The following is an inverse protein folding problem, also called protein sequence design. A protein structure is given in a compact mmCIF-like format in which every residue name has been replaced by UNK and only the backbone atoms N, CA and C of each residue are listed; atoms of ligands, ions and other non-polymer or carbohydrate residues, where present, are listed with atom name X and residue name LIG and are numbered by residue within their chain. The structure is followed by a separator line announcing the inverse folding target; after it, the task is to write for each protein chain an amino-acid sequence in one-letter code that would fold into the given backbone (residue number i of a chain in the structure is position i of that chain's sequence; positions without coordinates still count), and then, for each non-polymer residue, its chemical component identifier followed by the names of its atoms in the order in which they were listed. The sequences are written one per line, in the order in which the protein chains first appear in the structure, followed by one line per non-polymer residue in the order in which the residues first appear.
data_IF_513287512228
#
_entry.id   IF_513287512228
#
_cell.length_a   1.000
_cell.length_b   1.000
_cell.length_c   1.000
_cell.angle_alpha   90.00
_cell.angle_beta   90.00
_cell.angle_gamma   90.00
#
_symmetry.space_group_name_H-M   'P 1'
#
loop_
_entity.id
_entity.type
_entity.pdbx_description
1 polymer ?
#
# COMPACT_ATOMS: atom_id res chain seq x y z
N UNK A 1 80.91 -0.54 13.66
CA UNK A 1 80.66 -0.98 14.43
C UNK A 1 80.16 -0.27 15.80
N UNK A 2 79.04 -0.45 16.57
CA UNK A 2 78.44 0.02 17.66
C UNK A 2 77.81 1.57 17.55
N UNK A 3 76.38 1.50 17.98
CA UNK A 3 75.79 0.30 18.76
C UNK A 3 74.57 1.09 19.95
N UNK A 4 73.20 1.86 19.64
CA UNK A 4 72.33 2.06 20.81
C UNK A 4 72.23 3.24 21.38
N UNK A 5 71.65 3.86 22.24
CA UNK A 5 69.67 3.55 22.69
C UNK A 5 69.30 4.85 22.30
N UNK A 6 68.07 4.14 22.87
CA UNK A 6 66.77 5.23 22.30
C UNK A 6 66.35 6.48 23.43
N UNK A 7 65.30 7.20 23.19
CA UNK A 7 64.52 7.41 24.27
C UNK A 7 63.20 8.50 23.56
N UNK A 8 61.43 7.58 23.34
CA UNK A 8 60.07 8.29 22.75
C UNK A 8 60.10 9.96 22.59
N UNK A 9 59.11 10.27 22.03
CA UNK A 9 57.97 10.21 22.19
C UNK A 9 57.15 10.19 20.60
N UNK A 10 56.01 9.56 20.50
CA UNK A 10 55.33 9.50 19.44
C UNK A 10 53.63 10.24 19.49
N UNK A 11 53.19 11.01 18.43
CA UNK A 11 52.11 11.27 18.06
C UNK A 11 51.27 12.28 17.40
N UNK A 12 51.83 12.56 16.45
CA UNK A 12 51.37 12.68 15.17
C UNK A 12 49.79 12.03 15.46
N UNK A 13 48.78 12.72 15.41
CA UNK A 13 47.04 11.84 15.20
C UNK A 13 46.54 12.90 14.57
N UNK A 14 45.88 11.95 13.27
CA UNK A 14 45.06 12.49 12.60
C UNK A 14 43.87 13.87 12.77
N UNK A 15 44.09 14.65 12.37
CA UNK A 15 42.85 15.57 11.98
C UNK A 15 42.17 14.62 11.00
N UNK A 16 41.54 13.44 11.28
CA UNK A 16 39.78 13.32 10.33
C UNK A 16 39.06 14.45 11.58
N UNK A 17 38.80 15.43 10.30
CA UNK A 17 37.77 16.22 10.74
C UNK A 17 36.12 15.31 11.02
N UNK A 18 35.74 15.44 12.33
CA UNK A 18 33.98 14.75 12.07
C UNK A 18 33.49 15.59 12.00
N UNK A 19 32.97 15.33 10.70
CA UNK A 19 31.57 15.42 10.05
C UNK A 19 30.55 15.43 11.23
N UNK A 20 30.35 16.90 11.91
CA UNK A 20 29.50 16.85 12.75
C UNK A 20 27.96 16.08 12.10
N UNK A 21 27.55 15.21 12.55
CA UNK A 21 26.54 14.03 11.39
C UNK A 21 25.09 14.96 12.50
N UNK A 22 24.50 16.11 12.05
CA UNK A 22 23.19 17.07 12.73
C UNK A 22 22.03 15.34 13.21
N UNK A 23 20.94 15.72 13.32
CA UNK A 23 19.85 15.03 13.97
C UNK A 23 19.02 14.01 12.83
N UNK A 24 19.05 13.06 12.34
CA UNK A 24 18.88 12.31 11.35
C UNK A 24 17.61 13.16 11.04
N UNK A 25 17.37 13.22 9.49
CA UNK A 25 16.28 14.15 8.70
C UNK A 25 15.04 13.59 8.49
N UNK A 26 14.09 14.03 9.74
CA UNK A 26 12.49 13.09 10.01
C UNK A 26 11.91 13.96 9.51
N UNK A 27 10.85 13.46 8.30
CA UNK A 27 9.46 13.72 8.07
C UNK A 27 8.27 14.56 9.59
N UNK A 28 7.96 15.71 9.28
CA UNK A 28 7.10 15.90 9.84
C UNK A 28 5.93 15.09 10.85
N UNK A 29 5.08 14.82 11.68
CA UNK A 29 4.20 14.34 12.13
C UNK A 29 2.77 14.38 11.05
N UNK A 30 2.96 16.07 10.44
CA UNK A 30 1.33 16.40 9.67
C UNK A 30 1.70 15.74 8.31
N UNK A 31 3.05 15.74 8.16
CA UNK A 31 3.24 15.08 6.46
C UNK A 31 2.97 13.51 6.52
N UNK A 32 3.56 12.98 7.63
CA UNK A 32 2.51 11.06 7.59
C UNK A 32 1.64 11.05 8.08
N UNK A 33 0.69 12.02 9.07
CA UNK A 33 -0.69 11.99 8.78
C UNK A 33 -1.53 12.13 7.65
N UNK A 34 -0.76 13.15 6.87
CA UNK A 34 -1.88 13.07 5.91
C UNK A 34 -1.41 12.27 4.59
N UNK A 35 -0.52 11.45 4.61
CA UNK A 35 -0.24 10.45 3.69
C UNK A 35 -1.00 9.15 3.87
N UNK A 36 -1.03 8.79 5.32
CA UNK A 36 -1.82 7.86 5.94
C UNK A 36 -3.71 8.21 6.13
N UNK A 37 -3.90 9.62 5.63
CA UNK A 37 -5.36 9.91 5.80
C UNK A 37 -5.65 9.73 3.66
N UNK A 38 -4.49 9.10 3.37
CA UNK A 38 -4.67 7.98 1.98
C UNK A 38 -5.82 7.19 1.35
N UNK A 39 -7.38 7.32 0.87
CA UNK A 39 -7.94 6.59 0.70
C UNK A 39 -7.56 5.89 -0.85
N UNK A 40 -7.56 4.21 -1.14
CA UNK A 40 -7.35 3.87 -2.31
C UNK A 40 -8.74 4.24 -3.50
N UNK A 41 -9.68 4.44 -3.01
CA UNK A 41 -10.78 4.67 -4.04
C UNK A 41 -10.18 6.52 -4.55
N UNK A 42 -10.33 7.15 -3.52
CA UNK A 42 -9.80 8.59 -3.92
C UNK A 42 -8.49 8.80 -5.35
N UNK A 43 -7.33 7.94 -5.14
CA UNK A 43 -6.56 8.04 -5.55
C UNK A 43 -6.56 6.95 -7.19
N UNK A 44 -7.58 6.11 -7.44
CA UNK A 44 -8.13 5.50 -8.12
C UNK A 44 -8.83 6.68 -9.21
N UNK A 45 -9.57 7.40 -8.67
CA UNK A 45 -10.21 8.64 -9.54
C UNK A 45 -8.85 9.61 -9.84
N UNK A 46 -7.81 9.55 -9.64
CA UNK A 46 -6.65 10.32 -9.92
C UNK A 46 -5.88 9.74 -11.42
N UNK A 47 -6.70 8.40 -11.81
CA UNK A 47 -5.65 7.64 -12.76
C UNK A 47 -6.20 8.19 -14.06
N UNK A 48 -5.80 9.35 -14.60
CA UNK A 48 -5.94 9.87 -16.41
C UNK A 48 -4.35 10.20 -16.71
N UNK A 49 -4.42 10.83 -18.17
CA UNK A 49 -3.45 11.93 -18.33
C UNK A 49 -3.79 13.07 -19.28
N UNK A 50 -2.13 13.18 -18.74
CA UNK A 50 -2.41 15.00 -19.60
C UNK A 50 -0.91 15.30 -20.31
N UNK A 51 -1.36 16.48 -20.79
CA UNK A 51 -0.45 16.91 -21.82
C UNK A 51 -0.31 18.13 -21.89
N UNK A 52 0.71 18.99 -21.62
CA UNK A 52 0.78 20.76 -21.61
C UNK A 52 2.08 20.87 -22.07
N UNK A 53 1.75 21.98 -23.66
CA UNK A 53 2.98 22.90 -24.11
C UNK A 53 3.90 23.20 -23.20
N UNK A 54 5.27 23.10 -23.56
CA UNK A 54 6.11 23.87 -22.85
C UNK A 54 6.27 24.71 -23.90
N UNK A 55 6.38 26.19 -23.33
CA UNK A 55 6.26 27.51 -23.97
C UNK A 55 7.60 28.21 -23.62
N UNK A 56 8.04 28.91 -24.00
CA UNK A 56 9.16 29.99 -23.65
C UNK A 56 8.67 31.08 -23.26
N UNK A 57 9.80 31.93 -22.59
CA UNK A 57 8.66 33.53 -21.85
C UNK A 57 8.54 34.06 -23.05
N UNK A 58 8.46 34.23 -24.15
CA UNK A 58 8.25 35.19 -25.30
C UNK A 58 6.53 34.17 -26.26
N UNK A 59 6.25 33.16 -25.44
CA UNK A 59 4.82 32.70 -25.81
C UNK A 59 5.65 31.24 -27.23
N UNK A 60 6.82 31.14 -27.44
CA UNK A 60 7.11 30.31 -28.81
C UNK A 60 6.95 28.85 -27.85
N UNK A 61 5.85 27.61 -28.55
CA UNK A 61 6.40 26.71 -28.32
C UNK A 61 7.65 26.14 -28.47
N UNK A 62 7.71 24.96 -27.41
CA UNK A 62 8.82 24.41 -27.51
C UNK A 62 9.85 22.65 -27.35
N UNK A 63 7.99 22.38 -27.15
CA UNK A 63 7.52 21.12 -27.08
C UNK A 63 6.60 20.59 -25.66
N UNK A 64 6.63 19.09 -25.43
CA UNK A 64 5.62 18.83 -24.74
C UNK A 64 5.57 18.25 -23.27
N UNK A 65 5.26 18.35 -22.06
CA UNK A 65 5.04 16.99 -21.55
C UNK A 65 4.01 16.43 -21.41
N UNK A 66 4.00 15.55 -20.91
CA UNK A 66 3.19 14.41 -20.85
C UNK A 66 3.29 13.89 -19.06
N UNK A 67 2.08 13.50 -18.65
CA UNK A 67 2.04 12.88 -17.28
C UNK A 67 0.77 11.59 -17.54
N UNK A 68 0.90 10.56 -17.23
CA UNK A 68 0.01 9.46 -17.50
C UNK A 68 0.05 8.78 -15.70
N UNK A 69 -1.14 8.41 -15.50
CA UNK A 69 -1.01 7.38 -14.21
C UNK A 69 -2.54 6.56 -14.32
N UNK A 70 -1.99 5.06 -14.16
CA UNK A 70 -2.58 4.56 -14.18
C UNK A 70 -2.63 3.54 -13.26
N UNK A 71 -3.66 2.55 -13.42
CA UNK A 71 -3.10 1.17 -12.50
C UNK A 71 -2.28 -0.07 -13.56
N UNK A 72 -0.80 -0.05 -12.74
CA UNK A 72 0.17 -1.11 -13.02
C UNK A 72 0.20 -2.14 -12.17
N UNK A 73 0.61 -3.28 -13.08
CA UNK A 73 0.61 -4.44 -12.83
C UNK A 73 2.08 -4.85 -12.34
N UNK A 74 2.44 -5.01 -10.71
CA UNK A 74 3.74 -5.04 -10.38
C UNK A 74 3.66 -6.57 -9.75
N UNK A 75 5.51 -7.27 -10.08
CA UNK A 75 5.25 -9.02 -8.98
C UNK A 75 5.58 -8.36 -8.07
N UNK A 76 5.22 -8.93 -6.87
CA UNK A 76 6.30 -9.06 -5.25
C UNK A 76 7.21 -10.00 -5.73
N UNK A 77 8.17 -10.12 -4.65
CA UNK A 77 9.14 -11.11 -4.60
C UNK A 77 8.72 -12.44 -4.43
N UNK A 78 7.75 -12.70 -4.03
CA UNK A 78 7.05 -14.16 -4.32
C UNK A 78 6.09 -14.47 -5.36
N UNK A 79 6.07 -13.23 -6.54
CA UNK A 79 5.63 -13.42 -7.57
C UNK A 79 4.36 -13.25 -7.59
N UNK A 80 3.89 -12.73 -6.92
CA UNK A 80 2.09 -12.40 -6.71
C UNK A 80 2.43 -11.21 -7.14
N UNK A 81 1.39 -11.32 -8.52
CA UNK A 81 0.58 -9.55 -8.93
C UNK A 81 -0.25 -9.04 -8.29
N UNK A 82 0.56 -7.73 -7.92
CA UNK A 82 -0.22 -7.26 -7.23
C UNK A 82 -0.72 -5.62 -8.22
N UNK A 83 -2.20 -4.67 -8.14
CA UNK A 83 -1.63 -3.51 -8.54
C UNK A 83 -1.93 -2.71 -8.00
N UNK A 84 -0.99 -1.59 -8.51
CA UNK A 84 -0.51 -0.51 -7.89
C UNK A 84 -0.74 0.89 -8.59
N UNK A 85 -0.52 1.90 -7.99
CA UNK A 85 -0.31 3.08 -9.16
C UNK A 85 1.15 3.43 -9.79
N UNK A 86 0.62 3.50 -11.42
CA UNK A 86 1.56 3.67 -11.71
C UNK A 86 1.83 4.93 -12.32
N UNK A 87 2.99 6.04 -12.48
CA UNK A 87 3.46 7.13 -12.52
C UNK A 87 4.21 6.62 -13.92
N UNK A 88 3.49 7.66 -14.96
CA UNK A 88 4.55 7.97 -16.35
C UNK A 88 4.49 9.20 -16.10
N UNK A 89 5.86 9.86 -16.46
CA UNK A 89 5.83 11.20 -17.20
C UNK A 89 7.22 11.26 -17.94
N UNK A 90 6.85 12.43 -19.24
CA UNK A 90 7.55 12.19 -19.88
C UNK A 90 7.82 13.61 -20.66
N UNK A 91 8.77 14.80 -20.33
CA UNK A 91 9.01 15.99 -21.32
C UNK A 91 10.07 15.83 -22.39
N UNK A 92 9.79 16.60 -23.69
CA UNK A 92 10.89 16.31 -24.47
C UNK A 92 10.56 18.13 -25.06
N UNK A 93 11.62 19.04 -25.13
CA UNK A 93 11.49 20.50 -25.37
C UNK A 93 13.17 20.26 -26.08
N UNK A 94 12.65 21.70 -27.08
CA UNK A 94 13.99 22.28 -27.64
C UNK A 94 14.19 23.63 -27.16
N UNK A 95 15.47 23.83 -26.87
CA UNK A 95 16.12 24.73 -26.36
C UNK A 95 17.18 25.43 -26.69
N UNK A 96 17.65 26.64 -27.36
CA UNK A 96 18.58 27.40 -28.10
C UNK A 96 19.37 25.68 -28.86
N UNK A 97 18.37 25.56 -30.10
CA UNK A 97 18.98 24.64 -30.97
C UNK A 97 19.32 22.89 -30.39
N UNK A 98 18.99 22.76 -29.06
CA UNK A 98 19.66 21.14 -28.59
C UNK A 98 18.26 20.90 -28.17
N UNK A 99 18.19 19.94 -28.11
CA UNK A 99 17.00 18.93 -27.63
C UNK A 99 17.47 18.37 -26.17
N UNK A 100 16.52 18.86 -24.68
CA UNK A 100 16.71 18.01 -23.99
C UNK A 100 15.49 17.24 -23.52
N UNK A 101 15.35 16.91 -22.41
CA UNK A 101 14.07 16.27 -21.74
C UNK A 101 14.52 15.33 -20.46
N UNK A 102 13.08 14.66 -19.89
CA UNK A 102 13.63 13.94 -19.01
C UNK A 102 12.05 12.86 -19.04
N UNK A 103 12.33 11.72 -18.52
CA UNK A 103 10.99 10.91 -18.46
C UNK A 103 11.57 10.15 -16.99
N UNK A 104 10.18 9.55 -16.13
CA UNK A 104 9.93 9.02 -15.16
C UNK A 104 8.92 8.25 -15.25
N UNK A 105 9.46 7.10 -14.89
CA UNK A 105 8.38 5.57 -14.46
C UNK A 105 8.15 5.66 -13.23
N UNK A 106 7.14 5.33 -12.24
CA UNK A 106 7.61 4.84 -10.83
C UNK A 106 6.56 4.00 -10.24
N UNK A 107 6.26 2.98 -9.83
CA UNK A 107 5.44 2.35 -9.03
C UNK A 107 5.20 2.64 -7.70
N UNK A 108 4.13 3.23 -7.06
CA UNK A 108 3.88 3.66 -5.83
C UNK A 108 2.87 2.84 -5.26
N UNK A 109 3.04 2.92 -3.36
CA UNK A 109 1.86 2.18 -2.59
C UNK A 109 0.81 3.06 -2.57
N UNK A 110 -0.73 2.63 -2.20
CA UNK A 110 -1.89 3.09 -1.52
C UNK A 110 -1.54 4.26 -0.83
N UNK A 111 -0.48 4.43 -0.16
CA UNK A 111 0.29 5.70 0.93
C UNK A 111 1.33 6.16 0.43
N UNK A 112 0.99 6.02 -1.29
CA UNK A 112 2.62 7.06 -1.66
C UNK A 112 4.05 6.53 -1.81
N UNK A 113 4.25 5.53 -1.03
CA UNK A 113 5.15 5.30 -0.93
C UNK A 113 6.17 4.75 -2.03
N UNK A 114 7.54 4.83 -2.56
CA UNK A 114 7.78 4.50 -3.72
C UNK A 114 8.45 3.16 -3.68
N UNK A 115 7.67 2.26 -4.73
CA UNK A 115 7.74 0.65 -4.55
C UNK A 115 9.63 0.82 -5.97
N UNK A 116 9.43 1.78 -7.03
CA UNK A 116 9.82 1.13 -7.96
C UNK A 116 9.82 2.67 -8.51
N UNK A 117 11.14 3.45 -8.92
CA UNK A 117 11.19 4.61 -9.89
C UNK A 117 12.66 4.65 -10.92
N UNK A 118 12.47 4.69 -12.19
CA UNK A 118 13.21 5.39 -12.98
C UNK A 118 13.34 6.76 -13.46
N UNK A 119 14.39 7.38 -13.06
CA UNK A 119 14.12 8.69 -13.80
C UNK A 119 15.71 8.94 -14.55
N UNK A 120 15.32 9.55 -16.10
CA UNK A 120 16.27 9.95 -16.97
C UNK A 120 16.25 11.13 -17.43
N UNK A 121 17.21 11.92 -16.81
CA UNK A 121 17.22 13.21 -17.91
C UNK A 121 18.70 13.25 -19.18
N UNK A 122 18.43 13.89 -20.06
CA UNK A 122 19.01 14.35 -21.42
C UNK A 122 19.08 15.30 -21.99
N UNK A 123 20.56 16.07 -22.25
CA UNK A 123 20.89 17.09 -23.32
C UNK A 123 21.54 16.63 -24.25
N UNK A 124 20.77 16.53 -25.66
CA UNK A 124 21.77 16.17 -26.75
C UNK A 124 22.30 17.08 -27.62
N UNK A 125 23.46 17.61 -26.91
CA UNK A 125 24.74 18.51 -27.87
C UNK A 125 24.66 17.57 -28.94
N UNK A 126 25.25 18.65 -29.90
CA UNK A 126 25.74 18.08 -31.32
C UNK A 126 27.37 17.24 -30.93
N UNK A 127 27.99 17.28 -30.07
CA UNK A 127 29.43 16.71 -29.97
C UNK A 127 28.95 16.00 -28.95
N UNK A 128 28.88 15.70 -27.51
CA UNK A 128 28.89 14.87 -26.19
C UNK A 128 27.13 15.17 -25.80
N UNK A 129 26.03 14.17 -26.10
CA UNK A 129 25.35 13.72 -25.26
C UNK A 129 25.39 13.51 -24.02
N UNK A 130 24.75 14.46 -23.09
CA UNK A 130 24.66 14.43 -21.14
C UNK A 130 23.05 13.73 -21.18
N UNK A 131 23.80 13.03 -20.18
CA UNK A 131 22.49 12.13 -19.90
C UNK A 131 22.55 11.56 -18.44
N UNK A 132 21.93 11.39 -17.72
CA UNK A 132 21.65 11.13 -15.77
C UNK A 132 20.63 10.14 -16.17
N UNK A 133 20.89 9.05 -15.41
CA UNK A 133 19.70 7.81 -14.86
C UNK A 133 19.43 7.89 -13.47
N UNK A 134 18.90 7.97 -13.29
CA UNK A 134 18.25 7.50 -11.52
C UNK A 134 17.35 6.50 -11.22
N UNK A 135 17.74 5.51 -10.31
CA UNK A 135 16.78 4.24 -10.01
C UNK A 135 16.89 4.34 -8.21
N UNK A 136 15.15 4.45 -8.31
CA UNK A 136 15.09 4.26 -6.44
C UNK A 136 14.57 2.64 -6.47
N UNK A 137 14.39 2.07 -5.68
CA UNK A 137 13.46 0.74 -5.27
C UNK A 137 13.37 0.83 -4.16
N UNK A 138 12.72 -0.30 -3.48
CA UNK A 138 12.18 0.15 -2.01
C UNK A 138 12.98 -0.11 -1.23
N UNK A 139 14.52 0.30 -1.18
CA UNK A 139 14.91 0.71 -0.66
C UNK A 139 15.84 2.19 -1.38
N UNK A 140 15.60 3.41 -0.82
CA UNK A 140 16.48 4.25 -1.85
C UNK A 140 17.77 4.16 -1.94
N UNK A 141 18.19 4.10 -3.25
CA UNK A 141 19.58 3.29 -3.79
C UNK A 141 20.09 4.58 -5.03
N UNK A 142 20.27 5.56 -4.38
CA UNK A 142 20.78 6.72 -5.48
C UNK A 142 22.14 5.68 -6.00
N UNK A 143 22.54 6.75 -7.02
CA UNK A 143 23.69 6.67 -7.47
C UNK A 143 24.76 6.25 -6.83
N UNK A 144 24.62 7.59 -5.47
CA UNK A 144 25.78 7.57 -4.54
C UNK A 144 25.05 7.13 -2.58
N UNK A 145 24.22 6.96 -2.67
CA UNK A 145 23.55 7.35 -1.57
C UNK A 145 22.66 5.91 -1.37
N UNK A 146 22.40 4.96 0.40
CA UNK A 146 21.96 4.02 0.13
C UNK A 146 21.20 4.26 1.73
N UNK A 147 19.37 4.99 1.80
CA UNK A 147 19.07 4.91 3.02
C UNK A 147 17.91 3.90 3.50
N UNK A 148 18.04 3.19 4.90
CA UNK A 148 17.34 2.35 5.55
C UNK A 148 15.64 2.64 5.14
N UNK A 149 15.17 1.50 4.86
CA UNK A 149 13.78 1.79 4.74
C UNK A 149 12.56 2.58 5.95
N UNK A 150 13.69 2.02 7.41
CA UNK A 150 12.60 2.45 8.24
C UNK A 150 12.60 3.94 8.62
N UNK A 151 14.14 5.03 8.00
CA UNK A 151 14.29 5.89 7.80
C UNK A 151 14.11 6.96 6.44
N UNK A 152 13.20 6.51 5.35
CA UNK A 152 12.45 6.77 4.33
C UNK A 152 10.46 7.25 5.04
N UNK A 153 9.85 7.09 6.14
CA UNK A 153 8.74 7.29 6.64
C UNK A 153 8.55 8.51 6.00
N UNK A 154 7.21 9.10 5.28
CA UNK A 154 7.13 10.22 4.67
C UNK A 154 8.31 10.60 3.52
N UNK A 155 8.94 10.03 2.70
CA UNK A 155 9.55 10.12 1.72
C UNK A 155 8.60 10.80 0.05
N UNK A 156 8.80 11.58 -0.66
CA UNK A 156 7.77 11.49 -1.41
C UNK A 156 8.85 11.60 -2.88
N UNK A 157 8.82 10.71 -3.77
CA UNK A 157 9.86 10.95 -4.84
C UNK A 157 8.68 11.72 -5.74
N UNK A 158 9.91 11.86 -6.96
CA UNK A 158 9.12 12.59 -7.98
C UNK A 158 7.91 12.02 -8.84
N UNK A 159 7.83 10.51 -9.12
CA UNK A 159 6.74 10.12 -9.37
C UNK A 159 5.47 10.18 -8.05
N UNK A 160 5.89 10.06 -6.67
CA UNK A 160 4.79 10.30 -5.77
C UNK A 160 4.27 11.83 -5.73
N UNK A 161 5.46 12.54 -5.75
CA UNK A 161 4.63 14.15 -6.04
C UNK A 161 3.83 14.12 -6.90
N UNK A 162 3.69 14.09 -8.18
CA UNK A 162 2.80 14.31 -8.95
C UNK A 162 1.35 13.62 -8.94
N UNK A 163 1.27 12.49 -7.77
CA UNK A 163 0.10 12.01 -7.28
C UNK A 163 -0.29 12.62 -6.58
N UNK A 164 0.28 13.09 -5.32
CA UNK A 164 0.29 14.01 -4.11
C UNK A 164 -0.54 15.69 -4.23
N UNK A 165 -0.24 15.97 -5.47
CA UNK A 165 -0.25 17.16 -6.04
C UNK A 165 -1.99 17.11 -6.69
N UNK A 166 -1.91 15.72 -7.42
CA UNK A 166 -3.56 15.65 -7.96
C UNK A 166 -4.55 15.87 -6.47
N UNK A 167 -4.02 14.97 -5.61
CA UNK A 167 -4.52 14.92 -4.23
C UNK A 167 -5.00 15.89 -3.92
N UNK A 168 -3.96 17.12 -3.56
CA UNK A 168 -3.36 18.27 -2.97
C UNK A 168 -4.96 18.95 -3.77
N UNK A 169 -4.87 19.30 -5.04
CA UNK A 169 -6.13 20.11 -5.86
C UNK A 169 -7.32 19.38 -5.28
N UNK A 170 -7.63 17.92 -5.46
CA UNK A 170 -8.64 17.05 -5.29
C UNK A 170 -9.50 17.38 -4.16
N UNK A 171 -8.74 17.48 -2.65
CA UNK A 171 -9.35 18.01 -1.50
C UNK A 171 -9.27 19.73 -1.73
N UNK A 172 -8.92 20.28 -2.75
CA UNK A 172 -8.75 21.90 -2.54
C UNK A 172 -8.04 21.76 -0.94
N UNK A 173 -6.87 21.41 -0.82
CA UNK A 173 -5.90 21.53 0.66
C UNK A 173 -5.02 21.29 0.46
N UNK A 174 -4.08 22.04 1.29
CA UNK A 174 -2.55 21.56 1.04
C UNK A 174 -2.16 21.23 2.94
N UNK A 175 -1.41 20.26 3.50
CA UNK A 175 -1.33 20.14 4.39
C UNK A 175 -0.20 21.04 5.53
N UNK A 176 -1.20 21.85 6.34
CA UNK A 176 -0.08 22.67 7.01
C UNK A 176 0.84 22.43 7.77
N UNK A 177 2.54 23.39 7.80
CA UNK A 177 3.19 22.88 7.98
C UNK A 177 3.71 21.81 7.93
N UNK A 178 3.57 21.11 7.14
CA UNK A 178 3.94 19.44 6.61
C UNK A 178 5.61 19.65 5.87
N UNK A 179 6.40 18.79 6.67
CA UNK A 179 7.76 18.34 5.91
C UNK A 179 7.42 17.46 5.44
N UNK A 180 7.96 16.88 3.94
CA UNK A 180 7.56 15.87 3.49
C UNK A 180 9.62 15.17 3.77
N UNK A 181 10.07 14.19 3.18
CA UNK A 181 11.43 14.16 3.14
C UNK A 181 11.30 13.62 1.24
N UNK A 182 12.15 14.31 0.98
CA UNK A 182 12.39 14.39 -0.94
C UNK A 182 13.71 13.53 -1.13
N UNK A 183 14.62 13.98 -2.41
CA UNK A 183 15.81 14.42 -2.99
C UNK A 183 15.88 15.83 -3.32
N UNK A 184 16.68 16.43 -2.89
CA UNK A 184 17.59 17.59 -4.50
C UNK A 184 17.88 17.03 -5.41
N UNK A 185 18.51 17.94 -6.28
CA UNK A 185 18.53 17.52 -7.68
C UNK A 185 19.97 16.97 -7.98
N UNK A 186 20.70 16.56 -6.92
CA UNK A 186 21.81 15.73 -6.63
C UNK A 186 21.74 14.71 -6.07
N UNK A 187 20.52 14.78 -5.68
CA UNK A 187 20.43 12.95 -4.83
C UNK A 187 20.55 12.73 -3.52
N UNK A 188 20.67 13.78 -2.86
CA UNK A 188 20.61 14.07 -1.50
C UNK A 188 19.64 13.96 -1.12
N UNK A 189 19.23 13.40 0.04
CA UNK A 189 18.22 13.32 1.03
C UNK A 189 17.91 14.99 2.00
N UNK A 190 16.83 15.64 1.49
CA UNK A 190 16.17 17.06 2.06
C UNK A 190 14.82 17.22 2.66
N UNK A 191 14.29 18.21 2.37
CA UNK A 191 12.90 18.44 2.53
C UNK A 191 11.89 18.96 1.65
N UNK A 192 11.03 18.41 1.54
CA UNK A 192 9.54 19.53 0.82
C UNK A 192 9.01 19.95 0.94
N UNK A 193 8.50 21.18 1.01
CA UNK A 193 7.15 21.71 1.75
C UNK A 193 6.36 22.28 0.76
N UNK A 194 5.00 22.00 1.14
CA UNK A 194 3.68 22.77 -0.04
C UNK A 194 3.53 23.76 0.61
N UNK A 195 2.85 25.07 -0.58
CA UNK A 195 2.01 25.78 -0.10
C UNK A 195 0.89 26.41 -0.51
N UNK A 196 -0.38 26.82 0.03
CA UNK A 196 -1.42 26.81 -0.91
C UNK A 196 -0.84 28.38 -0.97
N UNK A 197 -1.52 29.05 -2.56
CA UNK A 197 -1.39 29.93 -2.96
C UNK A 197 -2.88 30.62 -3.30
N UNK A 198 -3.87 29.83 -2.93
CA UNK A 198 -5.29 29.98 -3.36
C UNK A 198 -5.92 29.69 -4.31
N UNK A 199 -6.81 30.09 -5.45
CA UNK A 199 -6.89 30.09 -6.49
C UNK A 199 -7.31 31.33 -7.44
N UNK A 200 -6.72 30.77 -8.88
CA UNK A 200 -6.97 32.09 -9.75
C UNK A 200 -7.47 31.71 -10.89
N UNK A 201 -8.10 32.41 -11.64
CA UNK A 201 -8.83 32.29 -13.15
C UNK A 201 -7.71 32.14 -14.18
N UNK A 202 -7.98 31.01 -14.91
CA UNK A 202 -7.16 30.90 -16.29
C UNK A 202 -8.00 31.16 -17.09
N UNK A 203 -7.44 30.92 -18.37
CA UNK A 203 -7.88 31.24 -19.93
C UNK A 203 -7.27 29.61 -20.70
N UNK A 204 -7.95 28.47 -20.76
CA UNK A 204 -7.81 27.09 -21.45
C UNK A 204 -8.66 27.17 -22.12
N UNK A 205 -8.11 27.27 -23.51
CA UNK A 205 -8.53 27.61 -25.33
C UNK A 205 -9.24 28.64 -25.15
N UNK A 206 -10.66 28.17 -24.67
CA UNK A 206 -11.77 29.48 -25.16
C UNK A 206 -12.63 29.38 -23.44
N UNK A 207 -11.96 28.73 -22.59
CA UNK A 207 -12.81 28.66 -21.47
C UNK A 207 -12.01 29.09 -20.19
N UNK A 208 -12.97 30.20 -19.10
CA UNK A 208 -12.19 30.48 -17.98
C UNK A 208 -12.48 29.60 -16.96
N UNK A 209 -11.51 29.08 -16.37
CA UNK A 209 -11.24 27.98 -15.57
C UNK A 209 -10.74 28.43 -14.26
N UNK A 210 -11.23 27.99 -13.04
CA UNK A 210 -10.75 28.55 -11.39
C UNK A 210 -9.59 27.11 -11.37
N UNK A 211 -8.67 27.60 -11.24
CA UNK A 211 -7.27 26.08 -10.73
C UNK A 211 -6.66 26.48 -9.33
N UNK A 212 -6.90 25.62 -8.97
CA UNK A 212 -6.08 25.88 -6.95
C UNK A 212 -4.40 25.74 -7.56
N UNK A 213 -3.97 26.79 -6.59
CA UNK A 213 -2.51 26.67 -6.66
C UNK A 213 -1.93 26.10 -5.99
N UNK A 214 -0.48 25.23 -6.00
CA UNK A 214 0.28 24.97 -5.20
C UNK A 214 1.66 25.07 -5.25
N UNK A 215 2.54 25.75 -4.67
CA UNK A 215 3.58 26.08 -4.20
C UNK A 215 4.89 24.64 -3.71
N UNK A 216 5.18 24.02 -4.61
CA UNK A 216 6.41 23.47 -3.89
C UNK A 216 7.60 23.93 -4.15
N UNK A 217 8.62 23.99 -2.65
CA UNK A 217 9.67 24.04 -2.24
C UNK A 217 10.45 22.99 -2.22
N UNK A 218 11.71 22.42 -2.41
CA UNK A 218 12.71 21.87 -2.35
C UNK A 218 14.11 22.49 -1.90
N UNK A 219 13.99 22.32 -0.21
CA UNK A 219 15.04 22.75 0.42
C UNK A 219 16.52 21.98 0.40
N UNK A 220 17.12 22.03 -0.42
CA UNK A 220 18.29 21.44 -0.36
C UNK A 220 19.30 22.10 0.36
N UNK A 221 20.16 21.03 1.19
CA UNK A 221 20.90 21.35 2.25
C UNK A 221 22.32 22.56 2.14
N UNK A 222 22.74 21.87 0.94
CA UNK A 222 23.76 23.04 0.18
C UNK A 222 22.70 23.70 -1.32
N UNK A 223 22.89 24.88 -0.85
CA UNK A 223 21.99 25.41 -2.36
C UNK A 223 20.93 26.75 -2.49
N UNK A 224 20.58 26.96 -3.59
CA UNK A 224 19.55 28.30 -3.25
C UNK A 224 18.17 27.06 -3.54
N UNK A 225 17.09 27.13 -2.49
CA UNK A 225 15.92 25.91 -2.48
C UNK A 225 15.68 26.06 -4.32
N UNK A 226 14.98 25.00 -4.69
CA UNK A 226 14.07 24.82 -5.58
C UNK A 226 12.39 25.34 -5.41
N UNK A 227 11.77 26.25 -6.05
CA UNK A 227 10.54 26.51 -6.30
C UNK A 227 10.31 25.89 -7.57
N UNK A 228 8.97 25.51 -7.31
CA UNK A 228 7.54 25.01 -8.77
C UNK A 228 6.48 25.15 -8.48
N UNK A 229 5.73 26.11 -9.02
CA UNK A 229 4.25 26.28 -9.15
C UNK A 229 3.75 25.65 -9.35
N UNK A 230 2.64 24.78 -9.61
CA UNK A 230 1.60 23.88 -10.22
C UNK A 230 0.06 24.62 -9.89
N UNK A 231 -0.57 24.61 -10.93
CA UNK A 231 -1.96 25.43 -10.86
C UNK A 231 -3.02 24.11 -11.62
N UNK A 232 -3.15 23.54 -10.55
CA UNK A 232 -4.29 22.37 -10.72
C UNK A 232 -5.72 22.50 -11.02
N UNK A 233 -6.79 21.77 -11.86
CA UNK A 233 -7.79 21.52 -11.98
C UNK A 233 -8.82 20.82 -10.78
N UNK A 234 -9.89 21.21 -10.55
CA UNK A 234 -10.23 20.42 -9.48
C UNK A 234 -10.25 19.24 -9.49
N UNK A 235 -10.48 18.65 -10.24
CA UNK A 235 -10.65 16.84 -10.32
C UNK A 235 -8.88 16.71 -10.24
N UNK A 236 -7.96 17.41 -9.99
CA UNK A 236 -5.93 17.16 -10.27
C UNK A 236 -5.68 17.52 -11.21
N UNK A 237 -5.93 17.48 -12.57
CA UNK A 237 -5.16 17.65 -13.75
C UNK A 237 -4.06 19.21 -13.42
N UNK A 238 -3.53 18.74 -13.88
CA UNK A 238 -2.16 19.68 -14.06
C UNK A 238 -2.82 20.99 -15.18
N UNK A 239 -2.74 21.96 -15.16
CA UNK A 239 -2.88 22.97 -15.99
C UNK A 239 -1.73 23.76 -16.17
N UNK A 240 -1.39 24.63 -15.11
CA UNK A 240 0.43 24.97 -15.31
C UNK A 240 1.09 24.84 -14.64
N UNK A 241 2.52 24.66 -15.15
CA UNK A 241 3.70 24.45 -14.00
C UNK A 241 4.78 25.96 -14.47
N UNK A 242 5.30 26.25 -13.64
CA UNK A 242 6.03 27.18 -13.67
C UNK A 242 7.31 26.96 -12.33
N UNK A 243 8.61 26.86 -13.17
CA UNK A 243 9.54 26.66 -12.51
C UNK A 243 10.12 28.11 -11.59
N UNK A 244 10.58 28.44 -11.13
CA UNK A 244 11.68 29.42 -10.44
C UNK A 244 12.67 29.23 -11.24
N UNK A 245 12.99 30.73 -11.72
CA UNK A 245 14.72 30.94 -12.53
C UNK A 245 15.00 30.05 -14.23
N UNK A 246 13.73 29.10 -14.25
CA UNK A 246 13.14 28.52 -15.56
C UNK A 246 12.62 29.90 -16.61
N UNK A 247 13.44 29.58 -17.65
CA UNK A 247 12.79 30.68 -18.62
C UNK A 247 11.77 30.14 -19.45
N UNK A 248 11.01 28.96 -19.41
CA UNK A 248 9.80 28.21 -20.07
C UNK A 248 9.00 27.79 -18.68
N UNK A 249 7.83 27.76 -19.12
CA UNK A 249 6.70 27.06 -18.69
C UNK A 249 6.10 26.06 -19.30
N UNK A 250 5.25 25.08 -18.23
CA UNK A 250 4.15 24.53 -19.11
C UNK A 250 2.95 24.86 -18.99
N UNK A 251 1.71 24.77 -20.01
CA UNK A 251 0.72 24.98 -19.95
C UNK A 251 -0.15 24.24 -20.84
N UNK A 252 -1.64 23.94 -20.18
CA UNK A 252 -2.61 22.72 -21.22
C UNK A 252 -3.00 24.06 -21.92
N UNK A 253 -3.22 22.90 -23.20
CA UNK A 253 -3.41 23.81 -24.59
C UNK A 253 -5.05 23.57 -24.78
N UNK A 254 -5.44 22.54 -23.97
CA UNK A 254 -7.00 21.95 -23.82
C UNK A 254 -7.62 21.64 -22.98
N UNK A 255 -9.05 22.17 -22.68
CA UNK A 255 -9.95 21.18 -21.54
C UNK A 255 -9.71 19.76 -21.47
N UNK A 256 -9.52 18.98 -20.52
CA UNK A 256 -9.69 17.87 -20.54
C UNK A 256 -10.74 17.66 -19.77
N UNK A 257 -11.82 16.45 -20.11
CA UNK A 257 -12.83 16.20 -19.72
C UNK A 257 -12.64 15.81 -18.11
N UNK A 258 -13.30 16.90 -17.56
CA UNK A 258 -13.14 17.05 -15.44
C UNK A 258 -13.98 15.56 -14.83
N UNK A 259 -13.23 14.81 -14.16
CA UNK A 259 -13.46 13.39 -13.58
C UNK A 259 -14.66 14.15 -12.12
N UNK A 260 -15.65 13.71 -12.16
CA UNK A 260 -16.25 14.05 -11.20
C UNK A 260 -16.39 12.41 -10.16
N UNK A 261 -17.24 12.88 -9.08
CA UNK A 261 -17.29 11.28 -8.65
C UNK A 261 -18.51 10.58 -8.70
N UNK A 262 -17.74 9.73 -9.66
CA UNK A 262 -19.46 9.05 -9.57
C UNK A 262 -20.07 8.21 -8.65
N UNK A 263 -21.66 8.91 -8.81
CA UNK A 263 -22.55 8.52 -7.73
C UNK A 263 -22.76 6.96 -8.17
N UNK A 264 -22.31 6.25 -7.35
CA UNK A 264 -22.04 4.71 -7.70
C UNK A 264 -24.01 4.61 -7.40
N UNK A 265 -24.27 4.33 -8.27
CA UNK A 265 -25.87 3.86 -8.30
C UNK A 265 -25.27 2.33 -7.49
N UNK A 266 -26.52 2.50 -6.65
CA UNK A 266 -26.90 1.38 -5.44
C UNK A 266 -27.00 -0.18 -6.10
N UNK A 267 -25.78 -1.06 -5.85
CA UNK A 267 -25.61 -2.10 -6.43
C UNK A 267 -27.51 -2.66 -6.63
N UNK A 268 -28.13 -3.51 -7.40
CA UNK A 268 -29.01 -4.22 -7.96
C UNK A 268 -29.01 -5.12 -6.81
N UNK A 269 -30.26 -4.79 -5.36
CA UNK A 269 -30.22 -5.66 -4.32
C UNK A 269 -31.43 -7.07 -4.80
N UNK A 270 -30.69 -7.68 -5.44
CA UNK A 270 -31.43 -9.01 -5.89
C UNK A 270 -31.90 -9.67 -4.58
N UNK A 271 -33.56 -9.55 -4.69
CA UNK A 271 -34.14 -10.11 -3.40
C UNK A 271 -33.18 -12.03 -3.72
N UNK A 272 -32.91 -12.30 -2.77
CA UNK A 272 -32.26 -13.74 -2.97
C UNK A 272 -33.86 -14.94 -2.56
N UNK A 273 -33.91 -15.07 -4.08
CA UNK A 273 -34.85 -15.95 -4.33
C UNK A 273 -34.78 -17.80 -3.45
N UNK A 274 -35.66 -17.86 -2.41
CA UNK A 274 -35.78 -19.01 -1.13
C UNK A 274 -35.23 -20.36 -2.97
N UNK A 275 -34.02 -21.19 -2.24
CA UNK A 275 -33.47 -22.16 -3.13
C UNK A 275 -34.82 -23.31 -2.89
N UNK A 276 -35.76 -23.30 -3.55
CA UNK A 276 -36.42 -24.52 -3.26
C UNK A 276 -35.81 -25.95 -4.00
N UNK A 277 -34.72 -26.45 -3.46
CA UNK A 277 -33.98 -27.67 -3.54
C UNK A 277 -34.53 -28.78 -4.29
N UNK A 278 -35.26 -29.21 -3.64
CA UNK A 278 -36.52 -30.61 -3.70
C UNK A 278 -37.39 -30.37 -5.64
N UNK A 279 -37.80 -29.45 -5.76
CA UNK A 279 -38.10 -29.12 -7.10
C UNK A 279 -37.05 -28.98 -8.11
N UNK A 280 -35.70 -28.72 -7.81
CA UNK A 280 -34.80 -28.35 -8.87
C UNK A 280 -34.62 -30.10 -9.04
N UNK A 281 -34.31 -30.54 -10.41
CA UNK A 281 -33.96 -31.65 -10.47
C UNK A 281 -32.81 -31.94 -10.15
N UNK A 282 -31.72 -31.03 -10.55
CA UNK A 282 -30.03 -31.18 -10.61
C UNK A 282 -30.01 -31.14 -9.14
N UNK A 283 -30.38 -30.45 -8.05
CA UNK A 283 -30.03 -30.10 -6.97
C UNK A 283 -30.37 -31.65 -6.18
N UNK A 284 -31.53 -32.22 -6.66
CA UNK A 284 -32.14 -33.45 -5.91
C UNK A 284 -31.68 -34.59 -6.54
N UNK A 285 -31.04 -34.63 -7.59
CA UNK A 285 -29.56 -35.66 -7.87
C UNK A 285 -28.78 -35.39 -7.27
N UNK A 286 -28.13 -34.45 -6.84
CA UNK A 286 -26.68 -33.86 -6.05
C UNK A 286 -27.01 -34.65 -4.93
N UNK A 287 -28.22 -34.44 -3.99
CA UNK A 287 -28.61 -34.52 -2.59
C UNK A 287 -29.01 -35.80 -2.65
N UNK A 288 -29.20 -36.74 -3.66
CA UNK A 288 -29.72 -38.24 -3.10
C UNK A 288 -28.48 -38.70 -3.62
N UNK A 289 -27.26 -38.57 -4.22
CA UNK A 289 -26.00 -38.85 -4.36
C UNK A 289 -25.20 -39.08 -3.24
N UNK A 290 -25.16 -37.27 -2.63
CA UNK A 290 -24.78 -37.27 -1.60
C UNK A 290 -25.00 -37.99 -0.06
N UNK A 291 -26.40 -38.51 -0.37
CA UNK A 291 -26.99 -39.21 0.49
C UNK A 291 -26.40 -40.49 0.53
N UNK A 292 -27.00 -41.10 -0.73
CA UNK A 292 -26.08 -42.76 -0.78
C UNK A 292 -25.31 -43.06 -0.07
N UNK A 293 -23.88 -41.60 -0.59
CA UNK A 293 -22.52 -41.93 -0.48
C UNK A 293 -22.16 -42.09 1.30
N UNK A 294 -22.83 -40.93 1.47
CA UNK A 294 -22.92 -40.89 3.36
C UNK A 294 -23.55 -42.48 3.78
N UNK A 295 -24.40 -43.04 3.49
CA UNK A 295 -25.28 -44.09 4.10
C UNK A 295 -24.06 -45.05 4.01
N UNK A 296 -23.40 -45.29 2.48
CA UNK A 296 -22.47 -46.63 2.59
C UNK A 296 -21.10 -46.23 3.23
N UNK A 297 -20.71 -45.04 3.57
CA UNK A 297 -19.79 -44.62 4.32
C UNK A 297 -20.01 -45.41 5.96
N UNK A 298 -21.27 -44.79 6.21
CA UNK A 298 -21.08 -45.10 7.54
C UNK A 298 -21.78 -46.67 8.04
N UNK A 299 -22.25 -47.33 6.74
CA UNK A 299 -22.51 -48.92 6.64
C UNK A 299 -20.47 -49.43 6.76
N UNK A 300 -19.97 -48.86 6.05
CA UNK A 300 -18.70 -49.30 6.08
C UNK A 300 -17.99 -49.18 7.22
N UNK A 301 -18.22 -48.02 7.32
CA UNK A 301 -17.92 -47.77 9.51
C UNK A 301 -17.94 -48.23 10.22
N UNK A 302 -19.54 -48.65 10.09
CA UNK A 302 -20.06 -50.15 11.78
C UNK A 302 -19.67 -51.21 11.06
N UNK A 303 -19.42 -51.33 9.50
CA UNK A 303 -18.50 -52.85 9.35
C UNK A 303 -17.16 -52.84 9.97
N UNK A 304 -16.55 -52.10 9.51
CA UNK A 304 -14.74 -51.93 10.14
C UNK A 304 -14.62 -51.71 11.79
N UNK A 305 -16.32 -51.29 12.28
CA UNK A 305 -15.85 -51.14 14.01
C UNK A 305 -16.79 -52.30 14.33
N UNK A 306 -16.90 -53.48 14.69
CA UNK A 306 -18.01 -54.31 15.55
C UNK A 306 -17.99 -53.68 17.22
N UNK A 307 -16.39 -53.32 17.24
CA UNK A 307 -16.55 -52.90 18.79
C UNK A 307 -17.46 -51.63 19.01
N UNK A 308 -17.66 -50.93 18.16
CA UNK A 308 -18.77 -49.77 18.06
C UNK A 308 -20.00 -50.54 18.51
N UNK A 309 -20.87 -51.25 17.64
CA UNK A 309 -22.21 -52.04 17.59
C UNK A 309 -22.31 -52.61 18.96
N UNK A 310 -20.67 -53.43 19.33
CA UNK A 310 -20.92 -54.23 20.73
C UNK A 310 -21.53 -53.07 21.96
N UNK A 311 -20.53 -51.88 21.82
CA UNK A 311 -20.56 -51.03 23.01
C UNK A 311 -21.89 -50.15 23.37
N UNK A 312 -22.71 -49.93 21.67
CA UNK A 312 -24.14 -49.38 22.21
C UNK A 312 -24.80 -50.45 22.42
N UNK A 313 -24.96 -51.58 22.18
CA UNK A 313 -25.63 -52.92 22.34
C UNK A 313 -25.09 -53.03 24.06
N UNK A 314 -24.38 -52.76 24.40
CA UNK A 314 -24.00 -52.79 26.14
C UNK A 314 -24.57 -51.57 26.69
N UNK A 315 -24.30 -50.95 26.24
CA UNK A 315 -25.18 -49.22 27.04
C UNK A 315 -27.04 -49.33 26.78
N UNK A 316 -27.49 -49.94 25.93
CA UNK A 316 -28.82 -50.55 25.85
C UNK A 316 -29.42 -51.48 26.72
N UNK A 317 -28.53 -52.50 27.06
CA UNK A 317 -28.86 -53.36 27.76
C UNK A 317 -28.69 -52.83 29.18
N UNK A 318 -27.81 -52.05 29.68
CA UNK A 318 -27.25 -50.92 31.14
C UNK A 318 -28.81 -50.25 31.21
N UNK A 319 -28.92 -49.32 30.08
CA UNK A 319 -29.78 -48.52 30.23
C UNK A 319 -31.08 -48.78 30.97
N UNK A 320 -31.55 -50.33 29.68
CA UNK A 320 -33.21 -51.13 29.92
C UNK A 320 -32.85 -52.16 31.42
N UNK A 321 -31.63 -52.15 31.82
CA UNK A 321 -31.57 -52.43 33.28
C UNK A 321 -31.71 -52.15 34.55
N UNK A 322 -31.32 -50.74 34.27
CA UNK A 322 -31.02 -50.06 35.29
C UNK A 322 -31.91 -48.81 35.54
N UNK A 323 -32.86 -48.65 34.42
CA UNK A 323 -34.16 -47.85 34.18
C UNK A 323 -33.37 -46.25 35.15
N UNK A 324 -32.95 -45.29 34.86
CA UNK A 324 -32.31 -44.76 35.30
C UNK A 324 -33.05 -43.01 34.99
N UNK A 325 -33.51 -42.24 36.32
CA UNK A 325 -34.13 -41.45 36.08
C UNK A 325 -33.55 -40.26 35.40
N UNK A 326 -31.89 -40.12 34.95
CA UNK A 326 -31.51 -39.23 33.54
C UNK A 326 -30.63 -40.08 32.96
N UNK A 327 -31.17 -40.62 32.07
CA UNK A 327 -30.35 -40.67 30.38
C UNK A 327 -29.46 -40.54 30.15
N UNK A 328 -29.82 -39.15 29.99
CA UNK A 328 -28.19 -37.91 29.57
C UNK A 328 -27.00 -38.46 30.05
N UNK A 329 -26.86 -37.91 32.01
CA UNK A 329 -26.22 -38.37 32.41
C UNK A 329 -25.20 -39.65 32.54
N UNK A 330 -26.55 -40.77 32.57
CA UNK A 330 -25.97 -41.89 32.51
C UNK A 330 -24.85 -42.41 31.27
N UNK A 331 -25.36 -41.74 30.07
CA UNK A 331 -24.21 -41.50 28.96
C UNK A 331 -23.32 -41.27 29.44
N UNK A 332 -23.23 -40.22 29.70
CA UNK A 332 -21.96 -39.51 29.73
C UNK A 332 -20.94 -39.88 30.91
N UNK A 333 -21.50 -40.91 31.74
CA UNK A 333 -20.86 -41.87 32.48
C UNK A 333 -20.20 -42.95 31.64
N UNK A 334 -21.33 -43.49 30.86
CA UNK A 334 -21.24 -45.06 29.99
C UNK A 334 -20.03 -44.96 29.10
N UNK A 335 -20.06 -43.85 28.35
CA UNK A 335 -19.49 -43.56 27.20
C UNK A 335 -18.02 -42.81 27.75
N UNK A 336 -17.94 -42.35 28.59
CA UNK A 336 -16.71 -41.14 28.90
C UNK A 336 -15.18 -41.83 29.23
N UNK A 337 -15.15 -43.28 29.38
CA UNK A 337 -14.08 -43.88 29.79
C UNK A 337 -13.38 -44.63 28.14
N UNK A 338 -14.73 -44.07 26.68
CA UNK A 338 -14.12 -45.03 25.96
C UNK A 338 -13.30 -43.22 24.82
N UNK A 339 -13.28 -41.93 25.27
CA UNK A 339 -12.74 -40.82 24.81
C UNK A 339 -11.52 -40.95 24.57
N UNK A 340 -10.96 -40.98 23.76
CA UNK A 340 -9.55 -41.00 23.14
C UNK A 340 -8.43 -39.96 23.85
N UNK A 341 -8.72 -39.14 24.48
CA UNK A 341 -7.70 -38.06 24.93
C UNK A 341 -8.41 -37.64 26.46
N UNK A 342 -8.30 -39.47 27.34
CA UNK A 342 -8.02 -39.23 28.70
C UNK A 342 -6.56 -39.47 29.31
N UNK A 343 -5.80 -39.13 29.99
CA UNK A 343 -5.22 -39.66 30.57
C UNK A 343 -5.30 -41.51 31.11
N UNK A 344 -4.53 -41.99 31.30
CA UNK A 344 -5.10 -43.46 31.69
C UNK A 344 -5.04 -43.09 33.40
N UNK A 345 -6.72 -43.73 33.43
CA UNK A 345 -6.80 -43.72 35.07
C UNK A 345 -6.64 -44.56 35.87
N UNK A 346 -5.58 -44.40 36.94
CA UNK A 346 -4.82 -45.75 37.94
C UNK A 346 -6.00 -47.22 38.08
N UNK A 347 -5.53 -48.29 37.99
CA UNK A 347 -6.54 -49.40 38.14
C UNK A 347 -7.52 -49.87 39.10
N UNK A 348 -7.59 -49.30 39.81
CA UNK A 348 -8.33 -49.25 41.38
C UNK A 348 -9.39 -47.63 41.47
N UNK A 349 -10.34 -47.87 41.49
CA UNK A 349 -11.10 -46.81 41.66
C UNK A 349 -12.70 -46.82 42.17
N UNK A 350 -12.88 -46.55 43.71
CA UNK A 350 -14.04 -47.03 43.98
C UNK A 350 -15.59 -45.98 43.15
N UNK A 351 -16.52 -46.42 43.69
CA UNK A 351 -17.59 -46.27 43.09
C UNK A 351 -18.83 -44.56 43.24
N UNK A 352 -17.68 -43.48 43.82
CA UNK A 352 -18.08 -42.50 44.16
C UNK A 352 -16.87 -41.61 43.44
N UNK A 353 -17.43 -41.56 41.76
CA UNK A 353 -16.89 -40.13 41.31
C UNK A 353 -18.18 -39.84 40.63
N UNK A 354 -18.07 -38.30 40.90
CA UNK A 354 -19.36 -37.66 40.72
C UNK A 354 -19.63 -37.01 39.25
N UNK A 355 -20.31 -37.43 38.70
CA UNK A 355 -20.50 -36.92 37.27
C UNK A 355 -20.46 -35.06 37.27
N UNK A 356 -20.13 -34.37 35.82
CA UNK A 356 -20.13 -33.16 36.16
C UNK A 356 -21.42 -32.43 35.62
N UNK A 357 -22.11 -33.05 35.30
CA UNK A 357 -23.95 -32.62 35.49
C UNK A 357 -24.59 -33.33 36.80
N UNK A 358 -23.81 -33.32 37.73
CA UNK A 358 -25.06 -33.42 39.08
C UNK A 358 -25.18 -32.26 38.98
N UNK A 359 -26.03 -30.82 38.87
CA UNK A 359 -26.34 -29.98 39.65
C UNK A 359 -27.07 -30.11 40.91
N UNK A 360 -26.25 -29.49 42.19
CA UNK A 360 -26.42 -29.85 43.64
C UNK A 360 -27.91 -29.09 44.03
N UNK A 361 -28.84 -29.67 43.81
CA UNK A 361 -30.20 -29.40 44.67
C UNK A 361 -30.04 -29.41 45.89
N UNK A 362 -29.55 -28.39 46.70
CA UNK A 362 -29.19 -28.26 48.33
C UNK A 362 -30.76 -27.94 48.87
N UNK A 363 -31.37 -29.17 48.77
CA UNK A 363 -32.53 -29.09 50.45
C UNK A 363 -31.99 -28.81 51.66
N UNK A 364 -32.34 -27.55 51.79
CA UNK A 364 -32.32 -27.44 53.29
C UNK A 364 -33.41 -27.64 54.07
N UNK A 365 -32.75 -28.34 55.23
CA UNK A 365 -32.89 -29.01 56.44
C UNK A 365 -32.02 -28.49 57.58
#
# INVERSE_FOLDING_TARGET
MSSKAQSSDPRAKDQHALAAEGPPLEASAEAIHFLNSLQKEELQMLFFSETLAVVSNTGEPQGELTIEVQSGKQKDQFGIMSHYPFVHASCRSFMDKTVCGNSLQGYLSWDLRTIEQHSQEFIKFHILPMERKISLLKEVKTEVTFFPWDSTMGFISEAANLLLLRVMAWRQMVPNNARFLALDTEGKLCYSTYQALGTQTIQVDRQQVEVFMVEQTVHADQGIPMSCQFYLLSDGHLAKRIQVGSPSYCLITKMPSLREEDEIEPQPVFKKKPLVWEEDMELYSKFLDRKEQLRLSHTRYLQQHPDAQALISDFLLFLLLRQPADVVTFAAEFFGPFAVHRPPSPALRSSNQRSPFRTLYRESS
#
